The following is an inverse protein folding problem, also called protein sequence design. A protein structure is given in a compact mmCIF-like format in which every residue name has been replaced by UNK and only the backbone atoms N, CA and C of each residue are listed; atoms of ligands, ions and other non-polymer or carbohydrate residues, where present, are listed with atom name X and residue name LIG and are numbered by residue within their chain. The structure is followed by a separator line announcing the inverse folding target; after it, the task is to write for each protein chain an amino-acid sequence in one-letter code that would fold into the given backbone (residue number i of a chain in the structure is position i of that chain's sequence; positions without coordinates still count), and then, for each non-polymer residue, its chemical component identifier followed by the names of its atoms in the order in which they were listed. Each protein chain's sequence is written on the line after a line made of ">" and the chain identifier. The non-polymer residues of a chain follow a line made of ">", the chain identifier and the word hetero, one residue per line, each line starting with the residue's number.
data_IF_823631585166
#
_entry.id   IF_823631585166
#
_cell.length_a   1.000
_cell.length_b   1.000
_cell.length_c   1.000
_cell.angle_alpha   90.00
_cell.angle_beta   90.00
_cell.angle_gamma   90.00
#
_symmetry.space_group_name_H-M   'P 1'
#
loop_
_entity.id
_entity.type
_entity.pdbx_description
1 polymer ?
#
# COMPACT_ATOMS: atom_id res chain seq x y z
N UNK A 1 -17.95 -49.92 -28.14
CA UNK A 1 -16.83 -50.10 -29.22
C UNK A 1 -16.10 -48.58 -30.01
N UNK A 2 -14.63 -49.00 -29.75
CA UNK A 2 -14.21 -47.69 -30.67
C UNK A 2 -13.80 -46.70 -29.79
N UNK A 3 -12.45 -46.86 -29.10
CA UNK A 3 -11.48 -46.20 -28.60
C UNK A 3 -10.61 -45.08 -29.72
N UNK A 4 -9.86 -44.33 -28.86
CA UNK A 4 -8.85 -43.37 -29.28
C UNK A 4 -8.94 -42.06 -30.02
N UNK A 5 -8.33 -40.40 -30.14
CA UNK A 5 -6.71 -40.23 -30.12
C UNK A 5 -6.62 -39.41 -28.93
N UNK A 6 -5.61 -39.49 -28.67
CA UNK A 6 -4.49 -38.57 -28.28
C UNK A 6 -3.86 -37.57 -28.83
N UNK A 7 -4.07 -36.02 -29.10
CA UNK A 7 -2.85 -35.50 -29.09
C UNK A 7 -2.45 -34.79 -27.74
N UNK A 8 -1.55 -34.28 -27.36
CA UNK A 8 -0.45 -34.15 -26.56
C UNK A 8 0.20 -32.96 -26.90
N UNK A 9 -0.04 -31.64 -27.09
CA UNK A 9 0.74 -30.54 -27.44
C UNK A 9 1.72 -29.80 -26.60
N UNK A 10 2.79 -30.27 -26.47
CA UNK A 10 3.66 -29.63 -25.03
C UNK A 10 3.67 -27.82 -25.74
N UNK A 11 3.42 -27.21 -24.65
CA UNK A 11 4.10 -25.93 -24.71
C UNK A 11 5.68 -25.81 -24.01
N UNK A 12 6.91 -26.07 -24.26
CA UNK A 12 8.02 -25.94 -23.61
C UNK A 12 8.12 -24.27 -22.81
N UNK A 13 7.95 -24.34 -21.68
CA UNK A 13 8.59 -22.90 -20.78
C UNK A 13 9.90 -23.21 -20.95
N UNK A 14 10.69 -22.49 -21.31
CA UNK A 14 12.31 -21.74 -21.24
C UNK A 14 12.23 -20.95 -20.73
N UNK A 15 12.42 -21.43 -19.07
CA UNK A 15 13.08 -21.09 -18.35
C UNK A 15 14.85 -20.91 -18.03
N UNK A 16 15.05 -19.83 -18.14
CA UNK A 16 16.11 -19.43 -17.95
C UNK A 16 16.45 -19.07 -16.72
N UNK A 17 17.28 -19.94 -15.80
CA UNK A 17 17.57 -19.75 -14.58
C UNK A 17 18.22 -18.39 -14.25
N UNK A 18 17.06 -18.78 -12.68
CA UNK A 18 18.03 -17.70 -11.64
C UNK A 18 17.60 -18.77 -10.75
N UNK A 19 18.82 -19.61 -10.45
CA UNK A 19 18.55 -20.55 -9.63
C UNK A 19 17.95 -20.12 -7.62
N UNK A 20 16.87 -20.46 -7.30
CA UNK A 20 16.94 -20.40 -6.31
C UNK A 20 16.34 -21.72 -6.01
N UNK A 21 17.32 -23.10 -5.28
CA UNK A 21 17.35 -24.05 -5.40
C UNK A 21 15.82 -24.06 -4.34
N UNK A 22 14.76 -24.72 -4.54
CA UNK A 22 13.98 -25.16 -3.45
C UNK A 22 14.33 -26.62 -2.83
N UNK A 23 14.88 -26.80 -2.10
CA UNK A 23 15.08 -28.28 -1.39
C UNK A 23 14.14 -29.11 -0.42
N UNK A 24 12.83 -29.30 -1.52
CA UNK A 24 11.86 -29.93 -0.10
C UNK A 24 12.00 -31.48 0.33
N UNK A 25 12.68 -31.11 1.67
CA UNK A 25 12.87 -32.53 2.24
C UNK A 25 12.00 -32.66 2.73
N UNK A 26 11.49 -34.12 2.69
CA UNK A 26 10.38 -34.59 3.75
C UNK A 26 10.80 -35.56 4.31
N UNK A 27 11.27 -35.50 5.80
CA UNK A 27 11.54 -36.08 6.72
C UNK A 27 10.57 -36.27 8.05
N UNK A 28 9.81 -37.13 7.95
CA UNK A 28 8.50 -36.68 9.31
C UNK A 28 9.77 -37.15 10.43
N UNK A 29 9.75 -36.43 11.85
CA UNK A 29 10.06 -36.98 12.95
C UNK A 29 10.59 -36.23 14.21
N UNK A 30 9.58 -35.48 15.07
CA UNK A 30 9.81 -35.19 16.57
C UNK A 30 10.12 -33.77 16.49
N UNK A 31 9.45 -33.33 17.48
CA UNK A 31 9.58 -31.38 17.68
C UNK A 31 10.97 -31.23 18.16
N UNK A 32 11.96 -30.09 17.29
CA UNK A 32 12.41 -28.63 18.64
C UNK A 32 12.56 -27.92 16.98
N UNK A 33 12.31 -26.73 17.63
CA UNK A 33 12.60 -25.00 16.98
C UNK A 33 14.01 -25.13 15.34
N UNK A 34 13.30 -25.28 14.38
CA UNK A 34 14.06 -24.88 12.92
C UNK A 34 14.12 -23.28 13.46
N UNK A 35 15.39 -22.92 13.93
CA UNK A 35 16.27 -22.16 13.57
C UNK A 35 16.92 -22.04 12.19
N UNK A 36 16.41 -21.90 11.09
CA UNK A 36 17.17 -22.20 9.72
C UNK A 36 17.97 -20.67 9.18
N UNK A 37 18.95 -20.35 9.81
CA UNK A 37 19.64 -19.29 9.41
C UNK A 37 20.17 -20.25 8.12
N UNK A 38 19.70 -19.76 6.94
CA UNK A 38 20.28 -20.09 5.87
C UNK A 38 21.05 -18.71 5.41
N UNK A 39 22.60 -19.37 5.85
CA UNK A 39 23.58 -18.34 5.89
C UNK A 39 23.83 -18.79 4.25
N UNK A 40 23.63 -17.67 3.00
CA UNK A 40 24.05 -18.10 1.38
C UNK A 40 25.58 -17.00 1.39
N UNK A 41 26.54 -17.77 1.72
CA UNK A 41 27.58 -16.88 1.53
C UNK A 41 27.98 -17.10 0.24
N UNK A 42 27.35 -16.24 -0.66
CA UNK A 42 28.06 -15.94 -1.61
C UNK A 42 28.13 -14.40 -1.78
N UNK A 43 29.68 -14.16 -1.58
CA UNK A 43 30.73 -13.49 -1.88
C UNK A 43 30.40 -12.27 -0.31
N UNK A 44 30.29 -12.72 0.82
CA UNK A 44 30.95 -11.75 1.55
C UNK A 44 29.74 -10.91 2.21
N UNK A 45 28.60 -11.00 1.28
CA UNK A 45 27.62 -10.05 1.65
C UNK A 45 26.79 -10.52 2.77
N UNK A 46 26.81 -10.00 3.54
CA UNK A 46 25.86 -10.11 5.05
C UNK A 46 24.68 -9.95 4.53
N UNK A 47 23.47 -10.55 4.35
CA UNK A 47 22.07 -9.97 4.29
C UNK A 47 21.62 -9.95 5.55
N UNK A 48 21.99 -8.54 6.24
CA UNK A 48 21.22 -8.04 7.43
C UNK A 48 19.87 -8.24 6.78
N UNK A 49 18.80 -9.11 8.11
CA UNK A 49 17.79 -9.18 8.14
C UNK A 49 16.83 -7.67 7.47
N UNK A 50 16.04 -8.38 6.48
CA UNK A 50 15.95 -7.59 5.46
C UNK A 50 14.87 -6.53 6.21
N UNK A 51 14.98 -5.31 5.30
CA UNK A 51 14.32 -3.85 5.70
C UNK A 51 13.01 -4.13 5.92
N UNK A 52 12.62 -4.47 7.00
CA UNK A 52 11.04 -4.44 7.70
C UNK A 52 10.41 -3.16 6.86
N UNK A 53 9.89 -3.60 5.70
CA UNK A 53 9.10 -2.09 5.33
C UNK A 53 7.56 -2.30 6.01
N UNK A 54 8.09 -1.09 6.30
CA UNK A 54 7.00 -0.26 7.29
C UNK A 54 5.75 0.45 5.98
N UNK A 55 5.12 0.05 5.79
CA UNK A 55 4.05 0.47 4.98
C UNK A 55 2.89 0.93 6.43
N UNK A 56 2.26 1.86 6.11
CA UNK A 56 1.32 2.52 6.97
C UNK A 56 -0.36 1.93 6.34
N UNK A 57 -0.99 1.66 7.32
CA UNK A 57 -2.50 1.08 7.54
C UNK A 57 -3.21 2.56 7.50
N UNK A 58 -4.33 2.39 7.54
CA UNK A 58 -5.61 3.34 7.84
C UNK A 58 -5.81 3.28 9.01
N UNK A 59 -6.00 4.40 9.79
CA UNK A 59 -5.77 4.75 10.83
C UNK A 59 -7.02 5.30 11.65
N UNK A 60 -7.67 6.08 10.60
CA UNK A 60 -8.64 7.12 10.86
C UNK A 60 -8.89 8.00 9.89
N UNK A 61 -9.75 8.98 9.89
CA UNK A 61 -9.91 10.56 9.07
C UNK A 61 -10.39 11.65 9.79
N UNK A 62 -9.89 12.81 9.49
CA UNK A 62 -9.77 14.07 9.57
C UNK A 62 -11.63 14.70 9.50
N UNK A 63 -11.82 15.79 9.76
CA UNK A 63 -13.27 16.17 10.02
C UNK A 63 -12.78 16.67 8.35
N UNK A 64 -14.21 16.57 7.78
CA UNK A 64 -14.79 17.41 6.37
C UNK A 64 -13.85 18.65 6.10
N UNK A 65 -12.51 18.63 5.08
CA UNK A 65 -12.19 19.80 4.70
C UNK A 65 -12.48 19.77 3.09
N UNK A 66 -12.10 21.26 2.45
CA UNK A 66 -11.75 21.18 1.25
C UNK A 66 -10.11 20.77 0.88
N UNK A 67 -9.84 21.07 -0.49
CA UNK A 67 -8.78 21.05 -1.05
C UNK A 67 -7.47 22.41 -0.33
N UNK A 68 -7.99 23.27 -0.30
CA UNK A 68 -7.24 24.44 0.84
C UNK A 68 -7.09 24.03 2.79
N UNK A 69 -6.46 22.96 2.63
CA UNK A 69 -6.20 22.34 4.23
C UNK A 69 -4.99 23.00 5.05
N UNK A 70 -4.46 24.28 4.36
CA UNK A 70 -3.57 24.75 4.93
C UNK A 70 -1.93 24.00 5.15
N UNK A 71 -2.12 23.28 3.86
CA UNK A 71 -0.54 22.79 3.33
C UNK A 71 -0.43 21.03 4.37
N UNK A 72 0.71 20.31 3.78
CA UNK A 72 0.72 18.93 4.61
C UNK A 72 1.16 18.96 5.97
N UNK A 73 1.55 20.12 6.36
CA UNK A 73 2.33 20.02 7.83
C UNK A 73 1.17 20.12 8.67
N UNK A 74 -0.12 21.15 8.01
CA UNK A 74 -1.65 21.16 8.91
C UNK A 74 -2.20 19.71 8.51
N UNK A 75 -2.01 18.81 7.57
CA UNK A 75 -2.68 17.89 7.74
C UNK A 75 -2.35 16.46 8.28
N UNK A 76 -0.76 17.14 8.36
CA UNK A 76 -0.46 15.68 9.06
C UNK A 76 -0.91 15.83 10.67
N UNK A 77 -0.59 16.94 11.18
CA UNK A 77 -1.16 17.38 12.64
C UNK A 77 -2.51 17.03 12.81
N UNK A 78 -3.33 17.09 11.74
CA UNK A 78 -4.76 16.95 12.12
C UNK A 78 -4.82 15.02 11.74
N UNK A 79 -3.96 14.73 11.17
CA UNK A 79 -4.19 12.88 10.94
C UNK A 79 -3.13 12.40 12.40
N UNK A 80 -2.51 13.28 13.09
CA UNK A 80 -1.74 12.49 14.54
C UNK A 80 -2.98 12.85 15.69
N UNK A 81 -3.89 13.80 15.41
CA UNK A 81 -5.10 13.84 16.09
C UNK A 81 -5.96 13.00 15.81
N UNK A 82 -6.46 12.60 14.85
CA UNK A 82 -7.35 11.82 14.65
C UNK A 82 -6.89 10.40 14.82
N UNK A 83 -5.70 9.69 14.57
CA UNK A 83 -5.33 8.40 14.56
C UNK A 83 -4.75 8.66 16.49
N UNK A 84 -4.67 9.15 17.31
CA UNK A 84 -3.68 9.62 18.45
C UNK A 84 -2.42 9.07 18.45
N UNK A 85 -1.68 8.56 17.42
CA UNK A 85 -0.06 8.94 17.27
C UNK A 85 0.61 9.71 16.49
N UNK A 86 2.19 9.72 17.14
CA UNK A 86 3.06 11.09 16.77
C UNK A 86 3.22 10.52 14.85
N UNK A 87 2.87 9.22 14.91
CA UNK A 87 3.76 9.34 13.01
C UNK A 87 2.97 8.81 11.97
N UNK A 88 1.32 8.94 12.49
CA UNK A 88 0.10 9.55 11.58
C UNK A 88 0.17 10.47 10.63
N UNK A 89 -0.30 10.18 9.58
CA UNK A 89 0.00 11.21 8.09
C UNK A 89 -1.18 11.24 7.15
N UNK A 90 -0.94 12.02 6.08
CA UNK A 90 -2.06 11.50 5.54
C UNK A 90 -1.84 10.35 4.39
N UNK A 91 -2.87 9.79 4.11
CA UNK A 91 -2.43 8.14 3.38
C UNK A 91 -1.83 8.49 1.90
N UNK A 92 -0.74 7.66 1.64
CA UNK A 92 -0.51 7.28 0.24
C UNK A 92 -1.68 6.52 -0.66
N UNK A 93 -1.85 6.57 -2.16
CA UNK A 93 -2.38 5.53 -2.80
C UNK A 93 -1.80 3.93 -1.82
N UNK A 94 -0.64 4.10 -2.07
CA UNK A 94 0.18 2.77 -1.65
C UNK A 94 -0.95 1.97 -0.39
N UNK A 95 -0.62 2.79 0.68
CA UNK A 95 -1.37 2.33 1.97
C UNK A 95 -2.88 2.34 2.11
N UNK A 96 -3.72 3.10 1.02
CA UNK A 96 -4.74 2.40 1.04
C UNK A 96 -4.88 1.13 0.31
N UNK A 97 -4.12 0.85 -0.83
CA UNK A 97 -4.36 -0.63 -1.41
C UNK A 97 -3.70 -1.57 -0.53
N UNK A 98 -2.81 -1.12 0.81
CA UNK A 98 -2.66 -2.27 1.27
C UNK A 98 -3.52 -2.23 2.17
N UNK A 99 -3.96 -1.00 2.64
CA UNK A 99 -5.36 -1.05 3.57
C UNK A 99 -6.41 -1.93 3.36
N UNK A 100 -6.99 -1.74 1.95
CA UNK A 100 -7.90 -2.77 1.66
C UNK A 100 -8.13 -4.49 1.42
N UNK A 101 -7.01 -4.94 1.64
CA UNK A 101 -6.59 -5.85 1.34
C UNK A 101 -6.70 -6.63 2.89
N UNK A 102 -6.13 -6.38 3.98
CA UNK A 102 -6.21 -6.54 5.59
C UNK A 102 -7.56 -6.33 5.90
N UNK A 103 -8.20 -4.61 5.38
CA UNK A 103 -9.46 -4.35 6.56
C UNK A 103 -10.00 -3.74 5.71
N UNK A 104 -11.55 -3.25 5.72
CA UNK A 104 -12.60 -2.61 4.67
C UNK A 104 -12.02 -0.83 5.26
N UNK A 105 -12.25 0.08 3.86
CA UNK A 105 -11.99 1.33 3.73
C UNK A 105 -13.37 2.00 4.15
N UNK A 106 -13.18 2.86 4.32
CA UNK A 106 -14.59 4.22 4.81
C UNK A 106 -15.25 3.64 4.17
N UNK A 107 -16.73 3.96 3.96
CA UNK A 107 -17.73 3.98 2.92
C UNK A 107 -17.54 5.58 2.14
N UNK A 108 -17.20 6.59 2.86
CA UNK A 108 -16.93 7.95 2.00
C UNK A 108 -15.89 8.32 1.44
N UNK A 109 -15.99 9.14 0.37
CA UNK A 109 -14.68 9.22 -0.47
C UNK A 109 -14.16 10.36 0.48
N UNK A 110 -12.49 9.92 0.75
CA UNK A 110 -11.76 10.64 1.04
C UNK A 110 -10.28 11.15 0.45
N UNK A 111 -10.18 12.25 0.75
CA UNK A 111 -8.65 12.74 0.28
C UNK A 111 -7.78 11.54 0.54
N UNK A 112 -6.81 11.97 -0.43
CA UNK A 112 -5.30 10.83 -0.18
C UNK A 112 -4.74 11.65 -0.81
N UNK A 113 -3.20 11.52 -0.32
CA UNK A 113 -1.76 12.17 -1.13
C UNK A 113 -1.34 11.41 -2.16
N UNK A 114 -1.49 12.13 -3.31
CA UNK A 114 -0.49 11.76 -4.19
C UNK A 114 1.01 11.67 -4.23
N UNK A 115 1.65 12.73 -3.77
CA UNK A 115 2.91 13.39 -3.33
C UNK A 115 3.66 13.91 -4.56
N UNK A 116 2.40 13.93 -5.52
CA UNK A 116 2.43 14.29 -6.85
C UNK A 116 2.72 15.94 -7.04
N UNK A 117 3.84 16.52 -7.15
CA UNK A 117 3.87 17.92 -6.68
C UNK A 117 3.66 18.81 -8.57
N UNK A 118 3.91 17.94 -9.68
CA UNK A 118 3.84 18.72 -10.57
C UNK A 118 2.45 17.89 -11.85
N UNK A 119 2.65 18.39 -13.11
CA UNK A 119 1.17 18.64 -13.34
C UNK A 119 0.56 17.28 -13.83
N UNK A 120 0.38 16.23 -13.44
CA UNK A 120 -0.89 15.49 -13.26
C UNK A 120 -2.17 15.98 -13.01
N UNK A 121 -3.38 15.79 -13.51
CA UNK A 121 -4.57 16.35 -13.07
C UNK A 121 -5.17 15.79 -11.49
N UNK A 122 -4.57 15.38 -11.00
CA UNK A 122 -4.65 15.88 -9.30
C UNK A 122 -3.24 16.22 -8.53
N UNK A 123 -3.00 17.58 -8.42
CA UNK A 123 -1.65 18.09 -7.83
C UNK A 123 -2.21 18.20 -6.17
N UNK A 124 -2.65 17.26 -5.90
CA UNK A 124 -2.61 17.46 -4.03
C UNK A 124 -3.17 18.87 -3.78
N UNK A 125 -4.39 19.13 -5.27
CA UNK A 125 -4.76 20.91 -4.38
C UNK A 125 -3.88 21.70 -4.63
N UNK A 126 -3.17 21.71 -4.84
CA UNK A 126 -1.75 22.68 -5.16
C UNK A 126 -1.12 22.79 -3.64
N UNK A 127 -0.76 21.58 -3.60
CA UNK A 127 0.15 21.16 -2.24
C UNK A 127 -1.05 21.49 -1.23
N UNK A 128 -2.16 21.26 -1.27
CA UNK A 128 -3.24 21.47 -0.32
C UNK A 128 -3.80 22.87 -0.11
N UNK A 129 -3.36 23.87 -0.49
CA UNK A 129 -3.44 25.07 -0.41
C UNK A 129 -4.45 25.99 -1.26
N UNK A 130 -4.98 25.28 -2.02
CA UNK A 130 -6.63 25.40 -3.03
C UNK A 130 -7.47 24.85 -2.68
N UNK A 131 -8.93 25.67 -2.78
CA UNK A 131 -10.18 25.09 -2.96
C UNK A 131 -10.58 25.60 -4.52
N UNK A 132 -9.73 25.89 -4.97
CA UNK A 132 -10.43 26.06 -6.84
C UNK A 132 -11.24 24.81 -7.41
N UNK A 133 -12.59 25.33 -7.67
CA UNK A 133 -13.10 24.18 -8.55
C UNK A 133 -12.57 23.48 -9.87
N UNK A 134 -11.42 24.73 -10.16
CA UNK A 134 -10.63 24.14 -11.53
C UNK A 134 -9.34 22.76 -11.18
N UNK A 135 -9.08 23.17 -9.51
CA UNK A 135 -7.80 22.31 -9.45
C UNK A 135 -8.90 21.06 -8.79
N UNK A 136 -7.85 19.89 -9.44
CA UNK A 136 -8.60 18.31 -8.55
C UNK A 136 -7.19 18.30 -7.69
N UNK A 137 -7.86 17.09 -6.85
CA UNK A 137 -7.35 16.08 -6.02
C UNK A 137 -7.22 14.96 -5.83
N UNK A 138 -6.83 14.07 -5.15
CA UNK A 138 -6.54 12.46 -5.32
C UNK A 138 -7.52 12.33 -4.48
N UNK A 139 -8.56 11.29 -4.83
CA UNK A 139 -9.68 11.03 -4.12
C UNK A 139 -9.75 9.15 -4.08
N UNK A 140 -10.18 9.07 -2.75
CA UNK A 140 -10.35 7.56 -2.89
C UNK A 140 -11.92 7.15 -2.90
N UNK A 141 -12.42 6.45 -4.27
CA UNK A 141 -13.73 6.74 -4.36
C UNK A 141 -14.75 5.71 -2.89
N UNK A 142 -15.49 6.37 -2.40
CA UNK A 142 -16.22 5.04 -1.42
C UNK A 142 -16.84 3.80 -1.82
N UNK A 143 -17.52 3.67 -2.97
CA UNK A 143 -17.84 2.54 -3.38
C UNK A 143 -17.07 1.53 -4.06
N UNK A 144 -16.06 2.17 -4.46
CA UNK A 144 -15.52 1.15 -5.53
C UNK A 144 -13.49 1.15 -4.80
N UNK A 145 -13.27 2.06 -3.75
CA UNK A 145 -11.99 2.11 -3.41
C UNK A 145 -10.58 2.02 -4.30
N UNK A 146 -11.62 2.32 -5.45
CA UNK A 146 -10.79 3.05 -6.66
C UNK A 146 -10.24 4.44 -6.72
N UNK A 147 -8.79 4.42 -6.72
CA UNK A 147 -7.96 6.17 -7.10
C UNK A 147 -8.97 6.93 -8.06
N UNK A 148 -9.04 8.03 -7.37
CA UNK A 148 -9.83 9.12 -8.98
C UNK A 148 -9.20 10.39 -8.40
N UNK A 149 -9.58 11.48 -9.49
CA UNK A 149 -9.81 12.96 -9.01
C UNK A 149 -11.08 13.24 -8.44
N UNK A 150 -10.95 14.37 -7.78
CA UNK A 150 -12.22 15.74 -6.91
C UNK A 150 -11.80 16.78 -7.33
N UNK A 151 -12.72 17.49 -7.54
CA UNK A 151 -12.31 19.08 -7.51
C UNK A 151 -12.48 19.18 -5.99
N UNK A 152 -11.29 20.64 -6.07
CA UNK A 152 -10.87 20.59 -4.73
C UNK A 152 -12.05 21.96 -4.01
N UNK A 153 -13.03 22.21 -4.61
CA UNK A 153 -13.52 23.12 -3.72
C UNK A 153 -15.15 22.03 -2.83
N UNK A 154 -14.61 20.48 -2.73
CA UNK A 154 -15.38 19.37 -2.28
C UNK A 154 -14.80 19.62 -0.85
N UNK A 155 -16.04 19.40 0.17
CA UNK A 155 -15.45 18.96 1.42
C UNK A 155 -15.60 17.19 1.27
N UNK A 156 -14.31 17.22 1.83
CA UNK A 156 -14.00 15.27 1.91
C UNK A 156 -13.24 15.35 3.61
N UNK A 157 -13.63 14.32 4.13
CA UNK A 157 -12.33 13.81 5.15
C UNK A 157 -11.14 13.96 4.02
N UNK A 158 -10.31 13.93 4.73
CA UNK A 158 -8.82 13.62 4.96
C UNK A 158 -8.45 11.69 5.33
N UNK A 159 -7.47 10.74 4.50
CA UNK A 159 -7.57 9.52 4.79
C UNK A 159 -6.08 9.41 5.69
N UNK A 160 -6.20 9.57 6.87
CA UNK A 160 -4.73 9.22 7.81
C UNK A 160 -4.60 7.73 7.88
N UNK A 161 -3.57 7.74 7.67
CA UNK A 161 -2.47 6.40 7.65
C UNK A 161 -1.30 6.47 9.03
N UNK A 162 -0.89 5.00 9.66
CA UNK A 162 0.32 4.98 10.17
C UNK A 162 0.60 3.71 10.02
N UNK A 163 2.20 4.00 10.46
CA UNK A 163 2.80 3.44 10.24
C UNK A 163 2.69 2.10 12.01
N UNK A 164 1.74 1.09 11.19
CA UNK A 164 1.63 0.13 12.24
C UNK A 164 3.11 -1.02 12.53
N UNK A 165 4.00 -0.58 13.73
CA UNK A 165 4.82 -1.64 13.94
C UNK A 165 4.25 -2.96 14.13
N UNK A 166 4.05 -3.75 13.38
CA UNK A 166 4.02 -5.24 13.26
C UNK A 166 5.14 -5.49 14.55
N UNK A 167 4.83 -5.73 15.84
CA UNK A 167 5.02 -6.57 16.75
C UNK A 167 4.55 -7.55 16.69
N UNK A 168 5.28 -8.66 15.98
CA UNK A 168 5.17 -10.64 16.21
C UNK A 168 5.59 -11.26 16.94
#
# INVERSE_FOLDING_TARGET
>A
MKTLNTILTTVAFSMLALGCGYAKDRTAGSGDDIRSLLVLNFLGQTVSPSSTAVVGMYCGSTASLTGAAGGYSTLRTLCRSACGTTTAHVCTAHELLMTVQFASLPAAAHWYSSYVATPLPADDCQNWTTSGGASNGPIIAATTGIPSAGTCANSRPFACCDFMTITQ
#
